data_IF_162901130059
#
_entry.id   IF_162901130059
#
_cell.length_a   1.000
_cell.length_b   1.000
_cell.length_c   1.000
_cell.angle_alpha   90.00
_cell.angle_beta   90.00
_cell.angle_gamma   90.00
#
_symmetry.space_group_name_H-M   'P 1'
#
loop_
_entity.id
_entity.type
_entity.pdbx_description
1 polymer ?
#
# COMPACT_ATOMS: atom_id res chain seq x y z
N UNK A 1 3.36 12.47 0.76
CA UNK A 1 2.63 11.58 0.33
C UNK A 1 1.75 10.76 0.85
N UNK A 2 0.67 10.52 0.19
CA UNK A 2 -0.23 9.88 0.91
C UNK A 2 -0.42 8.69 0.86
N UNK A 3 -0.32 8.19 2.18
CA UNK A 3 -0.44 6.52 2.56
C UNK A 3 -1.79 6.50 2.26
N UNK A 4 -2.14 4.82 1.70
CA UNK A 4 -3.66 4.14 1.40
C UNK A 4 -4.15 3.24 3.50
N UNK A 5 -2.83 3.43 4.20
CA UNK A 5 -2.75 2.40 5.09
C UNK A 5 -2.38 3.67 6.13
N UNK A 6 -2.42 2.55 7.93
CA UNK A 6 -2.09 3.39 9.13
C UNK A 6 -0.53 2.71 8.92
N UNK A 7 0.15 3.34 9.50
CA UNK A 7 1.14 3.26 10.22
C UNK A 7 1.46 2.07 11.40
N UNK A 8 0.04 1.98 12.01
CA UNK A 8 -0.19 0.52 12.70
C UNK A 8 -0.12 -0.41 12.07
N UNK A 9 -1.14 -0.15 10.92
CA UNK A 9 -1.75 -1.63 10.47
C UNK A 9 -0.31 -2.03 9.54
N UNK A 10 0.41 -1.02 9.24
CA UNK A 10 2.02 -1.79 8.55
C UNK A 10 2.95 -2.43 10.03
N UNK A 11 3.32 -1.94 10.76
CA UNK A 11 3.54 -2.20 12.00
C UNK A 11 2.84 -3.78 12.51
N UNK A 12 1.26 -4.04 12.38
CA UNK A 12 0.69 -4.86 13.03
C UNK A 12 1.38 -5.93 12.13
N UNK A 13 1.53 -5.72 11.17
CA UNK A 13 1.85 -6.59 9.76
C UNK A 13 3.39 -6.99 9.63
N UNK A 14 4.24 -5.82 9.70
CA UNK A 14 5.33 -6.10 9.69
C UNK A 14 6.11 -7.01 11.15
N UNK A 15 5.22 -7.14 12.36
CA UNK A 15 5.81 -7.65 13.39
C UNK A 15 5.50 -9.26 13.67
N UNK A 16 4.65 -9.65 12.50
CA UNK A 16 4.66 -11.23 12.21
C UNK A 16 5.78 -11.91 11.27
N UNK A 17 6.14 -10.59 10.96
CA UNK A 17 7.51 -10.77 9.60
C UNK A 17 9.35 -10.68 9.56
N UNK A 18 9.20 -9.77 10.80
CA UNK A 18 10.71 -8.58 11.13
C UNK A 18 10.47 -8.49 12.73
N UNK A 19 10.47 -9.21 13.24
CA UNK A 19 10.33 -8.75 14.96
C UNK A 19 11.87 -7.83 15.75
N UNK A 20 13.00 -8.15 14.47
CA UNK A 20 13.79 -7.42 15.05
C UNK A 20 14.90 -6.57 14.48
N UNK A 21 14.05 -6.06 13.41
CA UNK A 21 14.23 -4.99 12.15
C UNK A 21 13.78 -3.85 12.50
N UNK A 22 14.14 -2.68 13.00
CA UNK A 22 13.26 -1.38 12.70
C UNK A 22 13.23 -0.51 11.44
N UNK A 23 12.69 -1.18 10.73
CA UNK A 23 12.58 -0.80 9.20
C UNK A 23 11.73 1.10 9.53
N UNK A 24 12.30 2.17 8.71
CA UNK A 24 11.29 3.16 8.37
C UNK A 24 10.35 2.53 7.69
N UNK A 25 9.04 1.82 8.48
CA UNK A 25 7.50 1.42 8.20
C UNK A 25 6.83 2.73 7.37
N UNK A 26 7.03 3.72 7.98
CA UNK A 26 6.53 5.13 7.36
C UNK A 26 7.00 5.26 5.78
N UNK A 27 7.97 5.10 5.55
CA UNK A 27 8.55 5.36 4.65
C UNK A 27 7.73 4.21 3.26
N UNK A 28 7.83 2.63 3.76
CA UNK A 28 7.72 1.66 3.14
C UNK A 28 5.84 1.91 2.97
N UNK A 29 5.40 2.47 3.98
CA UNK A 29 3.75 2.57 3.72
C UNK A 29 3.62 3.53 2.34
N UNK A 30 4.40 4.84 2.88
CA UNK A 30 4.18 5.67 1.24
C UNK A 30 4.52 5.49 0.29
N UNK A 31 5.41 4.75 0.17
CA UNK A 31 6.10 3.59 -1.12
C UNK A 31 5.03 2.80 -1.99
N UNK A 32 4.97 1.88 -0.84
CA UNK A 32 3.86 0.86 -1.25
C UNK A 32 2.82 1.41 -1.69
N UNK A 33 1.84 2.57 -1.14
CA UNK A 33 1.02 3.33 -1.09
C UNK A 33 1.30 3.75 -2.81
N UNK A 34 2.48 4.56 -3.33
CA UNK A 34 2.34 5.15 -4.80
C UNK A 34 2.44 3.81 -5.88
N UNK A 35 3.19 2.92 -5.46
CA UNK A 35 3.29 1.66 -6.31
C UNK A 35 2.29 1.86 -7.10
N UNK A 36 0.78 0.86 -5.90
CA UNK A 36 -0.11 0.56 -5.96
C UNK A 36 -0.95 1.40 -6.81
N UNK A 37 -1.39 3.15 -6.40
CA UNK A 37 -1.65 4.03 -6.97
C UNK A 37 -1.55 3.82 -8.67
N UNK A 38 -0.05 3.83 -8.81
CA UNK A 38 0.46 3.84 -10.36
C UNK A 38 0.23 2.43 -11.24
N UNK A 39 -0.33 1.55 -10.05
CA UNK A 39 -0.15 0.45 -11.07
C UNK A 39 -1.97 0.39 -11.26
N UNK A 40 -2.54 0.70 -10.22
CA UNK A 40 -4.29 0.88 -10.32
C UNK A 40 -4.71 2.07 -11.69
N UNK A 41 -3.36 2.52 -11.98
CA UNK A 41 -3.32 3.57 -13.54
C UNK A 41 -4.53 4.58 -13.27
N UNK A 42 -5.15 4.66 -11.60
CA UNK A 42 -6.10 5.80 -11.70
C UNK A 42 -5.36 7.57 -12.55
N UNK A 43 -6.27 7.76 -13.00
CA UNK A 43 -5.56 9.21 -13.70
C UNK A 43 -5.78 10.18 -12.17
N UNK A 44 -6.82 10.28 -11.33
CA UNK A 44 -6.72 11.10 -10.18
C UNK A 44 -6.78 9.87 -9.13
N UNK A 45 -6.53 9.82 -7.57
CA UNK A 45 -6.41 9.24 -6.53
C UNK A 45 -8.20 9.92 -6.74
N UNK A 46 -8.77 8.52 -6.00
CA UNK A 46 -10.48 9.27 -5.80
C UNK A 46 -10.68 9.95 -4.87
N UNK A 47 -11.25 11.58 -4.93
CA UNK A 47 -11.01 12.15 -3.81
C UNK A 47 -11.80 11.69 -2.21
N UNK A 48 -12.62 10.48 -2.30
CA UNK A 48 -12.96 9.94 -1.10
C UNK A 48 -12.12 9.28 -0.41
N UNK A 49 -10.87 8.81 -1.09
CA UNK A 49 -10.00 7.97 -0.25
C UNK A 49 -9.08 9.03 0.56
N UNK A 50 -8.63 10.48 -0.24
CA UNK A 50 -8.35 11.62 -0.25
C UNK A 50 -9.04 12.22 1.34
N UNK A 51 -10.46 12.07 1.09
CA UNK A 51 -10.78 12.91 2.17
C UNK A 51 -11.10 11.63 3.46
N UNK A 52 -10.95 10.53 3.80
CA UNK A 52 -10.91 9.46 4.17
C UNK A 52 -9.05 9.69 4.98
N UNK A 53 -8.34 9.97 4.54
CA UNK A 53 -6.60 10.03 4.80
C UNK A 53 -6.71 11.38 5.44
N UNK A 54 -7.47 12.32 5.07
CA UNK A 54 -7.33 14.24 5.55
C UNK A 54 -8.14 14.39 7.02
N UNK A 55 -9.65 13.55 7.43
CA UNK A 55 -10.22 13.83 8.69
C UNK A 55 -9.25 13.25 9.69
N UNK A 56 -9.33 14.12 10.81
CA UNK A 56 -8.61 14.02 11.75
C UNK A 56 -9.53 14.15 13.05
N UNK A 57 -9.79 13.01 13.88
CA UNK A 57 -9.36 12.16 13.36
C UNK A 57 -9.52 10.62 12.16
N UNK A 58 -8.41 10.19 12.16
CA UNK A 58 -8.26 9.51 10.10
C UNK A 58 -9.66 8.48 10.63
N UNK A 59 -10.82 9.16 9.84
CA UNK A 59 -11.89 8.37 9.71
C UNK A 59 -11.50 7.31 8.97
N UNK A 60 -12.53 6.43 9.48
CA UNK A 60 -11.96 4.65 9.05
C UNK A 60 -11.97 4.71 8.03
N UNK A 61 -11.34 4.23 7.21
CA UNK A 61 -10.21 3.91 6.35
C UNK A 61 -11.15 2.79 5.25
N UNK A 62 -12.40 2.59 5.81
CA UNK A 62 -13.45 2.55 4.93
C UNK A 62 -13.95 3.13 3.45
N UNK A 63 -13.03 3.88 3.20
CA UNK A 63 -13.48 4.50 1.95
C UNK A 63 -12.40 4.05 0.81
N UNK A 64 -11.36 3.43 1.52
CA UNK A 64 -10.37 2.86 0.34
C UNK A 64 -10.62 1.47 0.38
N UNK A 65 -11.10 0.64 -0.51
CA UNK A 65 -11.22 -0.89 -0.55
C UNK A 65 -10.39 -1.87 0.38
N UNK A 66 -10.83 -2.96 0.86
CA UNK A 66 -9.94 -3.30 1.45
C UNK A 66 -8.84 -4.58 1.26
N UNK A 67 -9.67 -5.06 -0.48
CA UNK A 67 -8.37 -5.34 -1.44
C UNK A 67 -7.14 -4.51 -1.71
N UNK A 68 -7.40 -3.19 -1.63
CA UNK A 68 -6.09 -2.05 -2.00
C UNK A 68 -5.57 -1.81 -0.47
N UNK A 69 -6.17 -1.92 0.34
CA UNK A 69 -5.06 -1.91 1.62
C UNK A 69 -4.56 -3.20 2.37
N UNK A 70 -4.97 -4.41 1.47
CA UNK A 70 -4.21 -5.11 1.44
C UNK A 70 -2.85 -5.55 0.61
N UNK A 71 -3.72 -5.45 -0.56
CA UNK A 71 -2.14 -5.18 -1.65
C UNK A 71 -0.98 -4.12 -0.92
N UNK A 72 -0.97 -2.80 -0.30
CA UNK A 72 -0.40 -1.93 -0.14
C UNK A 72 0.47 -2.47 0.99
N UNK A 73 -0.06 -2.99 1.47
CA UNK A 73 0.26 -3.74 3.10
C UNK A 73 1.16 -4.61 2.86
N UNK A 74 1.32 -6.14 1.53
CA UNK A 74 1.76 -7.15 1.40
C UNK A 74 2.80 -6.17 0.70
N UNK A 75 3.09 -5.37 -0.66
CA UNK A 75 3.79 -4.62 -0.87
C UNK A 75 5.31 -3.73 0.01
N UNK A 76 4.50 -2.94 1.31
CA UNK A 76 4.99 -2.51 2.14
C UNK A 76 5.97 -3.87 3.11
N UNK A 77 5.25 -4.60 3.51
CA UNK A 77 6.44 -5.44 4.37
C UNK A 77 7.29 -6.03 3.20
N UNK A 78 7.25 -6.67 1.67
CA UNK A 78 7.87 -6.61 0.78
C UNK A 78 9.00 -5.89 0.99
N UNK A 79 8.78 -4.63 0.96
CA UNK A 79 9.83 -3.40 0.52
C UNK A 79 10.67 -3.87 2.17
N UNK A 80 10.38 -3.83 3.15
CA UNK A 80 10.83 -3.94 4.46
C UNK A 80 11.50 -5.20 4.65
N UNK A 81 11.39 -6.17 4.08
CA UNK A 81 11.83 -7.54 4.03
C UNK A 81 13.20 -7.24 2.99
N UNK A 82 12.75 -6.58 2.09
CA UNK A 82 13.90 -6.86 0.47
C UNK A 82 15.11 -5.56 0.41
N UNK A 83 15.73 -4.66 2.04
CA UNK A 83 15.89 -3.22 1.38
C UNK A 83 17.18 -3.31 0.65
N UNK A 84 17.66 -4.69 0.83
CA UNK A 84 18.98 -4.68 -0.18
C UNK A 84 19.17 -5.43 -1.27
N UNK A 85 18.49 -5.82 -1.81
CA UNK A 85 17.79 -7.15 -2.83
C UNK A 85 17.21 -5.63 -4.01
N UNK A 86 18.40 -5.90 -5.04
CA UNK A 86 18.25 -5.37 -6.17
C UNK A 86 17.31 -5.78 -7.50
N UNK A 87 16.47 -7.15 -7.01
CA UNK A 87 15.87 -7.78 -8.14
C UNK A 87 14.26 -8.25 -7.57
N UNK A 88 13.86 -7.82 -6.69
CA UNK A 88 12.06 -8.60 -6.64
C UNK A 88 11.12 -7.95 -7.36
N UNK A 89 9.86 -8.27 -8.14
CA UNK A 89 9.32 -8.01 -8.25
C UNK A 89 8.39 -7.34 -7.12
N UNK A 90 8.08 -6.46 -6.42
CA UNK A 90 7.70 -5.69 -5.45
C UNK A 90 5.87 -5.92 -5.56
N UNK A 91 5.63 -6.16 -6.76
CA UNK A 91 4.35 -6.17 -6.87
C UNK A 91 4.29 -7.74 -7.09
N UNK A 92 3.89 -8.98 -6.11
CA UNK A 92 4.06 -10.85 -6.56
C UNK A 92 2.74 -10.55 -7.44
N UNK A 93 2.97 -11.87 -8.09
CA UNK A 93 1.50 -11.89 -9.39
C UNK A 93 0.26 -12.28 -8.26
N UNK A 94 0.83 -12.35 -7.03
CA UNK A 94 -0.62 -12.32 -6.29
C UNK A 94 -1.43 -10.92 -6.05
N UNK A 95 -1.03 -9.97 -6.05
CA UNK A 95 -1.41 -8.66 -5.62
C UNK A 95 -1.21 -8.13 -6.94
N UNK A 96 -0.62 -8.33 -7.95
CA UNK A 96 -1.16 -7.92 -9.15
C UNK A 96 -2.65 -8.82 -9.82
N UNK A 97 -2.58 -9.82 -9.39
CA UNK A 97 -4.42 -10.34 -9.70
C UNK A 97 -5.05 -9.60 -9.37
N UNK A 98 -5.01 -9.29 -7.82
CA UNK A 98 -6.15 -8.96 -7.09
C UNK A 98 -6.55 -7.26 -7.13
N UNK A 99 -5.33 -6.63 -7.49
CA UNK A 99 -5.48 -5.54 -8.08
C UNK A 99 -6.02 -5.12 -9.79
N UNK A 100 -5.53 -6.06 -10.65
CA UNK A 100 -6.06 -6.45 -12.27
C UNK A 100 -7.61 -6.00 -12.15
N UNK A 101 -8.51 -6.36 -11.34
CA UNK A 101 -9.67 -5.65 -11.08
C UNK A 101 -10.24 -4.43 -11.07
N UNK A 102 -9.42 -3.39 -10.44
CA UNK A 102 -9.50 -2.73 -9.72
C UNK A 102 -8.73 -1.48 -10.59
N UNK A 103 -8.02 -1.82 -11.72
CA UNK A 103 -7.30 -1.12 -12.69
C UNK A 103 -8.09 -0.17 -13.29
N UNK A 104 -8.20 0.74 -13.46
CA UNK A 104 -8.95 1.15 -15.03
C UNK A 104 -7.81 1.03 -16.59
N UNK A 105 -9.06 0.14 -17.25
CA UNK A 105 -8.40 -0.24 -18.84
C UNK A 105 -8.38 0.59 -19.61
N UNK A 106 -9.09 1.73 -19.51
CA UNK A 106 -8.55 2.98 -20.56
C UNK A 106 -7.22 4.05 -20.33
N UNK A 107 -6.78 3.28 -18.87
CA UNK A 107 -5.51 4.62 -18.43
C UNK A 107 -4.41 3.44 -18.39
N UNK A 108 -4.87 2.18 -18.97
CA UNK A 108 -3.81 0.76 -18.60
C UNK A 108 -2.50 0.96 -19.49
#
# INVERSE_FOLDING_TARGET
MVALVTLEQVQRRANDFLPDNEPDLQFCADAASAIVIDYLKFGDTPPAWLAALSDSPPGPLSAVPMVIQAAVLEVAVEMAKNREASVGDLLSDKVTRILWRQRDPALA
#
